data_IF_107549259232
#
_entry.id   IF_107549259232
#
_cell.length_a   1.000
_cell.length_b   1.000
_cell.length_c   1.000
_cell.angle_alpha   90.00
_cell.angle_beta   90.00
_cell.angle_gamma   90.00
#
_symmetry.space_group_name_H-M   'P 1'
#
loop_
_entity.id
_entity.type
_entity.pdbx_description
1 polymer ?
#
# COMPACT_ATOMS: atom_id res chain seq x y z
N UNK A 1 -35.16 -4.44 -1.65
CA UNK A 1 -34.03 -3.48 -1.45
C UNK A 1 -34.27 -2.58 -0.21
N UNK A 2 -33.31 -2.68 0.42
CA UNK A 2 -32.85 -1.62 1.22
C UNK A 2 -31.52 -0.87 0.98
N UNK A 3 -31.67 0.65 0.37
CA UNK A 3 -31.23 1.68 0.22
C UNK A 3 -30.10 1.72 1.42
N UNK A 4 -28.76 1.44 1.07
CA UNK A 4 -27.79 1.67 1.78
C UNK A 4 -27.55 3.40 2.25
N UNK A 5 -28.48 4.19 2.68
CA UNK A 5 -28.42 5.45 3.14
C UNK A 5 -26.90 5.53 4.16
N UNK A 6 -25.69 5.73 3.15
CA UNK A 6 -24.45 5.99 4.38
C UNK A 6 -25.01 7.73 4.38
N UNK A 7 -25.62 7.84 5.82
CA UNK A 7 -26.07 9.50 6.10
C UNK A 7 -25.07 10.01 6.82
N UNK A 8 -23.83 10.35 5.95
CA UNK A 8 -22.62 11.66 6.51
C UNK A 8 -22.25 11.47 5.17
N UNK A 9 -21.52 12.91 5.04
CA UNK A 9 -20.42 12.82 4.18
C UNK A 9 -19.18 12.30 3.97
N UNK A 10 -19.32 11.39 3.02
CA UNK A 10 -18.01 10.42 2.46
C UNK A 10 -17.29 11.06 1.54
N UNK A 11 -15.62 10.86 1.42
CA UNK A 11 -14.91 10.61 0.83
C UNK A 11 -14.09 9.83 0.60
N UNK A 12 -14.01 9.35 -0.71
CA UNK A 12 -13.40 8.20 -1.29
C UNK A 12 -12.01 8.51 -2.36
N UNK A 13 -10.67 8.24 -1.34
CA UNK A 13 -9.73 8.36 -2.59
C UNK A 13 -9.17 6.73 -2.89
N UNK A 14 -9.31 6.70 -3.82
CA UNK A 14 -8.72 4.96 -4.61
C UNK A 14 -7.11 5.80 -5.65
N UNK A 15 -6.76 4.96 -5.62
CA UNK A 15 -5.25 4.32 -6.21
C UNK A 15 -5.03 3.99 -7.25
N UNK A 16 -5.11 4.88 -8.64
CA UNK A 16 -5.16 4.34 -9.70
C UNK A 16 -4.03 3.20 -9.75
N UNK A 17 -3.23 3.03 -9.39
CA UNK A 17 -2.53 1.28 -9.27
C UNK A 17 -3.08 0.80 -8.71
N UNK A 18 -4.50 0.54 -7.95
CA UNK A 18 -5.47 -0.80 -7.84
C UNK A 18 -6.06 -1.58 -9.18
N UNK A 19 -5.24 -2.56 -9.59
CA UNK A 19 -5.72 -3.56 -10.54
C UNK A 19 -7.19 -3.13 -11.02
N UNK A 20 -7.80 -2.67 -12.20
CA UNK A 20 -9.33 -2.89 -12.56
C UNK A 20 -10.11 -1.43 -11.35
N UNK A 21 -9.15 -0.58 -10.95
CA UNK A 21 -10.16 0.31 -9.76
C UNK A 21 -11.25 1.06 -10.21
N UNK A 22 -11.40 1.04 -11.41
CA UNK A 22 -12.52 1.84 -12.60
C UNK A 22 -13.61 1.13 -12.02
N UNK A 23 -13.69 -0.23 -11.53
CA UNK A 23 -14.80 -1.18 -10.91
C UNK A 23 -15.16 -1.23 -9.71
N UNK A 24 -14.20 -0.56 -9.17
CA UNK A 24 -14.17 -0.08 -7.66
C UNK A 24 -15.52 1.51 -7.50
N UNK A 25 -15.25 1.95 -8.07
CA UNK A 25 -15.60 3.12 -7.89
C UNK A 25 -17.12 3.35 -9.13
N UNK A 26 -17.03 2.42 -9.71
CA UNK A 26 -18.53 2.71 -10.74
C UNK A 26 -19.61 2.37 -9.99
N UNK A 27 -20.35 2.98 -9.51
CA UNK A 27 -21.74 2.85 -8.70
C UNK A 27 -21.19 3.13 -7.41
N UNK A 28 -20.68 3.77 -6.97
CA UNK A 28 -20.20 4.48 -5.64
C UNK A 28 -21.87 4.99 -5.40
N UNK A 29 -22.03 5.01 -4.30
CA UNK A 29 -23.29 5.84 -3.90
C UNK A 29 -23.27 7.62 -3.88
N UNK A 30 -24.49 7.63 -4.12
CA UNK A 30 -24.92 9.27 -4.75
C UNK A 30 -24.34 10.09 -3.54
N UNK A 31 -24.08 10.13 -2.05
CA UNK A 31 -23.97 10.40 -1.21
C UNK A 31 -22.09 10.62 -0.76
N UNK A 32 -21.30 9.89 -2.06
CA UNK A 32 -19.89 10.24 -1.69
C UNK A 32 -18.97 10.54 -2.89
N UNK A 33 -18.30 11.60 -2.33
CA UNK A 33 -16.79 12.33 -3.40
C UNK A 33 -15.96 11.40 -3.85
N UNK A 34 -15.71 11.03 -5.04
CA UNK A 34 -14.90 9.99 -5.50
C UNK A 34 -13.64 11.01 -6.13
N UNK A 35 -12.26 10.51 -5.49
CA UNK A 35 -10.87 11.12 -6.03
C UNK A 35 -9.93 9.85 -6.57
N UNK A 36 -9.36 10.00 -7.86
CA UNK A 36 -8.55 9.24 -8.17
C UNK A 36 -7.23 9.89 -7.74
N UNK A 37 -6.72 9.35 -7.05
CA UNK A 37 -5.00 9.51 -7.47
C UNK A 37 -4.42 9.46 -8.04
N UNK A 38 -3.65 10.38 -9.15
CA UNK A 38 -2.32 10.29 -9.87
C UNK A 38 -1.00 9.36 -9.30
N UNK A 39 -1.23 8.12 -9.87
CA UNK A 39 -0.05 7.32 -9.45
C UNK A 39 1.57 7.70 -9.58
N UNK A 40 2.18 9.17 -10.16
CA UNK A 40 3.17 9.63 -10.51
C UNK A 40 3.09 11.17 -9.39
N UNK A 41 2.11 11.15 -8.55
CA UNK A 41 2.26 12.12 -7.64
C UNK A 41 2.43 12.04 -6.41
N UNK A 42 2.94 12.73 -5.02
CA UNK A 42 2.40 12.18 -3.65
C UNK A 42 1.29 12.19 -3.51
N UNK A 43 0.71 11.00 -3.00
CA UNK A 43 -0.80 10.99 -2.80
C UNK A 43 -1.32 11.29 -1.51
N UNK A 44 -0.45 11.58 -0.48
CA UNK A 44 -0.60 12.38 0.72
C UNK A 44 -0.95 13.65 0.62
N UNK A 45 -0.05 14.45 -0.50
CA UNK A 45 -0.10 15.76 -0.68
C UNK A 45 -1.62 16.00 -1.50
N UNK A 46 -1.86 15.06 -2.45
CA UNK A 46 -2.88 14.87 -3.63
C UNK A 46 -4.07 15.17 -2.48
N UNK A 47 -4.46 14.07 -1.23
CA UNK A 47 -5.28 13.94 -0.08
C UNK A 47 -5.53 15.16 0.26
N UNK A 48 -4.60 15.75 1.14
CA UNK A 48 -4.53 17.04 1.45
C UNK A 48 -4.90 17.76 0.87
N UNK A 49 -4.48 18.07 -0.23
CA UNK A 49 -5.30 19.18 -1.28
C UNK A 49 -6.56 19.43 -1.36
N UNK A 50 -6.95 17.99 -1.45
CA UNK A 50 -8.72 17.86 -1.59
C UNK A 50 -9.29 17.66 -0.60
N UNK A 51 -9.04 17.42 0.68
CA UNK A 51 -9.85 17.78 1.95
C UNK A 51 -9.43 18.82 2.55
N UNK A 52 -8.48 19.90 2.07
CA UNK A 52 -8.52 21.23 2.54
C UNK A 52 -9.49 22.14 1.58
N UNK A 53 -10.41 21.75 1.10
CA UNK A 53 -11.37 22.19 -0.09
C UNK A 53 -12.38 22.13 1.13
N UNK A 54 -12.84 20.53 2.19
CA UNK A 54 -13.94 19.85 2.25
C UNK A 54 -13.42 20.42 3.80
N UNK A 55 -15.04 20.48 4.53
CA UNK A 55 -15.32 20.23 6.48
C UNK A 55 -16.68 19.47 6.30
N UNK A 56 -16.01 19.25 7.86
CA UNK A 56 -17.76 18.28 8.13
C UNK A 56 -17.60 16.91 7.78
N UNK A 57 -16.40 16.56 6.96
CA UNK A 57 -16.29 15.26 6.91
C UNK A 57 -16.54 14.30 7.79
N UNK A 58 -17.67 13.14 7.30
CA UNK A 58 -17.66 11.86 9.25
C UNK A 58 -16.88 10.91 8.38
N UNK A 59 -16.35 10.60 7.13
CA UNK A 59 -15.56 9.62 6.64
C UNK A 59 -14.54 9.66 5.82
N UNK A 60 -13.59 9.55 5.49
CA UNK A 60 -12.45 9.19 4.39
C UNK A 60 -11.96 7.66 4.42
N UNK A 61 -12.43 7.17 3.05
CA UNK A 61 -11.86 6.02 3.03
C UNK A 61 -11.11 6.00 1.94
N UNK A 62 -9.95 5.27 1.76
CA UNK A 62 -9.09 4.81 0.86
C UNK A 62 -8.98 3.63 0.62
N UNK A 63 -8.62 3.23 -1.33
CA UNK A 63 -8.57 2.46 -1.52
C UNK A 63 -6.89 2.46 -2.54
N UNK A 64 -6.62 1.50 -1.64
CA UNK A 64 -4.90 1.37 -2.06
C UNK A 64 -4.24 -0.55 -1.90
N UNK A 65 -2.99 -0.40 -2.46
CA UNK A 65 -2.37 -1.18 -2.37
C UNK A 65 -1.85 -1.27 -0.78
N UNK A 66 -1.29 -2.22 -0.01
CA UNK A 66 -1.09 -2.54 1.33
C UNK A 66 0.10 -3.34 1.86
N UNK A 67 0.49 -3.33 2.77
CA UNK A 67 1.11 -3.84 3.41
C UNK A 67 1.31 -3.73 4.82
N UNK A 68 2.09 -4.46 5.48
CA UNK A 68 2.06 -4.68 7.21
C UNK A 68 2.89 -3.36 7.60
N UNK A 69 1.80 -1.90 8.12
CA UNK A 69 2.67 -0.80 8.82
C UNK A 69 2.95 0.48 7.37
N UNK A 70 1.92 0.08 6.31
CA UNK A 70 2.59 0.65 5.13
C UNK A 70 1.00 0.98 4.31
N UNK A 71 0.89 1.70 3.26
CA UNK A 71 -0.04 2.32 2.46
C UNK A 71 0.52 3.11 1.27
N UNK A 72 0.39 2.74 0.06
CA UNK A 72 0.95 2.75 -1.22
C UNK A 72 -0.07 3.78 -2.04
N UNK A 73 0.09 5.41 -1.76
CA UNK A 73 -0.75 6.37 -1.89
C UNK A 73 0.38 6.92 -3.23
N UNK A 74 -0.23 6.96 -4.39
CA UNK A 74 0.76 7.98 -5.78
C UNK A 74 1.62 7.10 -5.81
N UNK A 75 2.72 8.14 -5.50
CA UNK A 75 4.39 7.39 -5.85
C UNK A 75 4.78 7.48 -4.69
N UNK A 76 3.93 7.59 -3.56
CA UNK A 76 4.16 7.52 -1.87
C UNK A 76 4.15 6.52 -1.40
N UNK A 77 4.81 5.81 -0.54
CA UNK A 77 4.66 4.50 0.15
C UNK A 77 4.58 5.25 1.44
N UNK A 78 3.54 5.35 2.37
CA UNK A 78 3.17 5.79 3.77
C UNK A 78 3.59 4.75 4.80
N UNK A 79 4.47 4.98 5.51
CA UNK A 79 5.05 4.09 6.44
C UNK A 79 5.34 4.69 7.75
N UNK A 80 5.40 3.61 8.79
CA UNK A 80 6.08 3.96 10.14
C UNK A 80 7.60 4.79 9.93
N UNK A 81 8.39 4.22 8.90
CA UNK A 81 9.48 5.46 8.82
C UNK A 81 9.53 7.21 8.45
N UNK A 82 8.22 7.17 7.67
CA UNK A 82 8.24 8.18 7.03
C UNK A 82 7.02 9.04 7.31
N UNK A 83 6.22 8.56 8.54
CA UNK A 83 4.99 8.82 8.76
C UNK A 83 5.04 10.85 9.79
N UNK A 84 6.41 10.41 10.26
CA UNK A 84 6.89 11.84 10.80
C UNK A 84 6.84 13.00 10.04
N UNK A 85 7.75 13.09 8.36
CA UNK A 85 7.55 13.20 7.66
C UNK A 85 6.52 13.84 7.00
N UNK A 86 5.52 13.61 7.44
CA UNK A 86 4.14 13.46 6.70
C UNK A 86 3.14 14.48 7.32
N UNK A 87 3.58 14.81 8.72
CA UNK A 87 2.88 14.83 10.13
C UNK A 87 2.35 16.08 9.76
N UNK A 88 2.74 17.15 9.02
CA UNK A 88 1.98 18.37 8.98
C UNK A 88 1.00 18.44 7.88
N UNK A 89 1.08 17.52 6.63
CA UNK A 89 0.06 16.84 6.38
C UNK A 89 -1.44 16.53 6.86
N UNK A 90 -0.79 15.49 7.34
CA UNK A 90 -2.05 14.10 8.57
C UNK A 90 -2.74 15.10 9.47
N UNK A 91 -1.73 16.24 10.60
CA UNK A 91 -2.69 17.26 10.77
C UNK A 91 -3.71 17.85 10.52
N UNK A 92 -3.32 18.64 9.16
CA UNK A 92 -3.72 19.01 8.48
C UNK A 92 -5.43 18.61 8.16
N UNK A 93 -5.49 17.61 7.36
CA UNK A 93 -6.72 16.60 7.69
C UNK A 93 -7.85 16.61 8.43
N UNK A 94 -7.34 16.86 10.12
CA UNK A 94 -7.68 17.14 11.02
C UNK A 94 -9.20 18.11 10.48
N UNK A 95 -8.26 19.19 10.51
CA UNK A 95 -9.47 21.15 9.73
C UNK A 95 -10.45 20.37 9.26
N UNK A 96 -10.70 19.29 8.28
CA UNK A 96 -11.76 19.28 7.24
C UNK A 96 -12.72 17.98 7.46
N UNK A 97 -12.76 17.29 9.13
CA UNK A 97 -12.89 16.16 9.68
C UNK A 97 -13.55 16.70 10.71
N UNK A 98 -14.53 16.14 11.34
CA UNK A 98 -15.53 15.83 11.93
C UNK A 98 -14.64 15.70 13.04
N UNK A 99 -15.51 15.88 14.97
CA UNK A 99 -14.72 15.23 15.92
C UNK A 99 -14.85 13.57 15.74
N UNK A 100 -16.13 13.26 15.24
CA UNK A 100 -16.27 11.80 15.23
C UNK A 100 -15.65 10.99 13.93
N UNK A 101 -14.87 11.30 13.20
CA UNK A 101 -14.43 11.13 11.45
C UNK A 101 -14.07 9.58 11.28
N UNK A 102 -14.14 8.89 10.47
CA UNK A 102 -13.48 7.48 10.61
C UNK A 102 -12.48 8.02 9.11
N UNK A 103 -11.16 7.08 9.23
CA UNK A 103 -10.23 6.77 8.18
C UNK A 103 -10.17 5.70 7.95
N UNK A 104 -11.07 5.12 6.62
CA UNK A 104 -11.03 3.71 6.95
C UNK A 104 -9.62 3.22 5.47
N UNK A 105 -8.61 2.58 5.36
CA UNK A 105 -7.46 1.49 4.48
C UNK A 105 -8.12 0.53 4.39
N UNK A 106 -8.49 0.42 3.28
CA UNK A 106 -8.71 -0.51 2.36
C UNK A 106 -7.23 -1.20 1.84
N UNK A 107 -6.18 -1.47 2.11
CA UNK A 107 -5.52 -2.34 1.35
C UNK A 107 -5.05 -3.58 2.52
N UNK A 108 -4.38 -4.50 1.60
CA UNK A 108 -4.07 -5.84 2.27
C UNK A 108 -3.01 -5.66 3.75
N UNK A 109 -3.80 -5.67 4.20
CA UNK A 109 -2.31 -6.26 5.42
C UNK A 109 -2.34 -4.87 6.65
N UNK A 110 -3.02 -3.84 6.13
CA UNK A 110 -2.10 -1.97 7.19
C UNK A 110 -2.33 -2.60 8.14
N UNK A 111 -2.81 -3.15 8.62
CA UNK A 111 -3.25 -3.38 10.47
C UNK A 111 -2.52 -4.48 10.82
N UNK A 112 -2.01 -5.26 9.92
CA UNK A 112 -1.06 -6.81 10.18
C UNK A 112 0.18 -6.76 11.51
N UNK A 113 -0.07 -7.18 12.52
CA UNK A 113 1.17 -7.76 13.64
C UNK A 113 1.02 -5.96 14.27
N UNK A 114 2.22 -6.19 14.90
CA UNK A 114 2.46 -4.63 15.95
C UNK A 114 2.76 -3.47 15.21
N UNK A 115 3.58 -3.67 13.58
CA UNK A 115 4.18 -2.98 12.92
C UNK A 115 2.34 -2.30 12.26
N UNK A 116 1.64 -2.99 12.17
CA UNK A 116 0.17 -2.80 11.57
C UNK A 116 -0.56 -1.56 12.49
N UNK A 117 -0.66 -2.17 13.60
CA UNK A 117 -1.42 -1.62 14.82
C UNK A 117 -0.60 -0.43 14.84
N UNK A 118 0.82 -0.19 15.51
CA UNK A 118 1.49 0.93 15.76
C UNK A 118 0.97 2.28 14.38
N UNK A 119 1.41 1.64 13.18
CA UNK A 119 1.11 2.38 12.25
C UNK A 119 -0.58 3.15 12.08
N UNK A 120 -1.11 2.21 12.54
CA UNK A 120 -2.54 2.96 12.31
C UNK A 120 -2.90 4.13 13.77
N UNK A 121 -1.93 3.47 14.72
CA UNK A 121 -2.14 4.02 16.15
C UNK A 121 -1.64 5.83 15.62
N UNK A 122 -0.59 5.55 15.32
CA UNK A 122 0.23 7.03 14.79
C UNK A 122 -0.69 7.44 13.58
N UNK A 123 -1.41 7.22 12.93
CA UNK A 123 -2.56 8.07 11.79
C UNK A 123 -3.35 8.65 12.52
N UNK A 124 -3.98 8.03 13.58
CA UNK A 124 -4.85 8.29 14.45
C UNK A 124 -4.59 9.51 15.41
N UNK A 125 -3.38 9.43 15.71
CA UNK A 125 -2.57 10.62 16.49
C UNK A 125 -2.42 12.03 16.06
N UNK A 126 -2.10 11.46 14.54
CA UNK A 126 -1.53 12.54 14.19
C UNK A 126 -3.05 13.50 13.00
N UNK A 127 -4.24 12.78 13.06
CA UNK A 127 -5.57 13.05 12.12
C UNK A 127 -6.56 13.49 13.11
N UNK A 128 -6.22 13.09 14.22
CA UNK A 128 -7.34 13.32 15.42
C UNK A 128 -8.69 12.21 15.18
N UNK A 129 -8.49 10.93 14.02
CA UNK A 129 -9.41 11.07 13.58
C UNK A 129 -9.37 9.00 14.26
N UNK A 130 -10.71 8.18 14.12
CA UNK A 130 -10.59 7.14 14.14
C UNK A 130 -10.37 5.82 13.41
N UNK A 131 -9.59 5.51 13.26
CA UNK A 131 -9.17 4.26 11.84
C UNK A 131 -8.71 2.86 11.80
N UNK A 132 -9.19 2.45 10.63
CA UNK A 132 -9.51 0.99 10.79
C UNK A 132 -8.29 0.58 9.35
N UNK A 133 -8.12 -0.11 9.45
CA UNK A 133 -7.01 -1.00 8.44
C UNK A 133 -7.52 -2.81 8.57
N UNK A 134 -7.34 -3.64 7.09
CA UNK A 134 -7.26 -5.07 7.32
C UNK A 134 -5.90 -5.71 7.88
N UNK A 135 -5.91 -6.74 8.41
CA UNK A 135 -4.82 -7.54 8.83
C UNK A 135 -4.51 -8.58 8.36
N UNK A 136 -5.56 -9.09 6.95
CA UNK A 136 -5.30 -9.87 5.78
C UNK A 136 -5.25 -9.55 4.55
N UNK A 137 -5.36 -10.63 3.40
CA UNK A 137 -5.98 -10.08 2.21
C UNK A 137 -7.15 -8.90 1.91
N UNK A 138 -7.13 -8.09 1.66
CA UNK A 138 -8.56 -7.60 1.11
C UNK A 138 -8.71 -7.32 -0.59
N UNK A 139 -9.98 -7.99 -0.76
CA UNK A 139 -10.40 -8.12 -2.00
C UNK A 139 -11.37 -9.04 -2.29
N UNK A 140 -10.58 -10.00 -3.13
CA UNK A 140 -11.86 -11.11 -3.41
C UNK A 140 -11.10 -12.44 -3.08
N UNK A 141 -12.58 -12.99 -2.44
CA UNK A 141 -12.78 -14.02 -1.66
C UNK A 141 -11.94 -15.19 -2.43
N UNK A 142 -12.15 -15.79 -3.58
CA UNK A 142 -11.92 -16.98 -3.90
C UNK A 142 -10.33 -16.73 -3.65
N UNK A 143 -9.35 -15.65 -4.00
CA UNK A 143 -8.40 -15.38 -3.42
C UNK A 143 -7.81 -15.07 -1.91
N UNK A 144 -8.71 -15.69 -1.52
CA UNK A 144 -8.80 -15.82 0.34
C UNK A 144 -8.30 -14.48 0.76
N UNK A 145 -9.23 -12.98 -0.04
CA UNK A 145 -9.01 -11.91 1.18
C UNK A 145 -10.73 -11.59 1.05
N UNK A 146 -10.69 -10.24 1.92
CA UNK A 146 -12.61 -9.77 2.34
C UNK A 146 -12.28 -8.22 1.66
N UNK A 147 -13.14 -7.73 2.35
CA UNK A 147 -13.36 -5.85 2.66
C UNK A 147 -13.98 -5.97 4.13
N UNK A 148 -13.12 -6.76 5.08
CA UNK A 148 -13.34 -6.53 6.80
C UNK A 148 -11.99 -5.14 6.79
N UNK A 149 -11.96 -4.62 7.80
CA UNK A 149 -11.35 -3.94 8.51
C UNK A 149 -10.94 -4.07 9.83
N UNK A 150 -10.40 -5.62 10.30
CA UNK A 150 -10.10 -5.97 11.47
C UNK A 150 -9.67 -5.31 12.41
N UNK A 151 -8.56 -4.79 12.19
CA UNK A 151 -7.91 -3.53 13.30
C UNK A 151 -8.44 -2.20 13.30
N UNK A 152 -8.70 -1.89 14.37
CA UNK A 152 -9.25 -0.07 14.46
C UNK A 152 -8.77 0.36 15.63
N UNK A 153 -8.34 1.90 15.81
CA UNK A 153 -8.12 2.88 16.45
C UNK A 153 -9.46 3.71 16.94
N UNK A 154 -10.31 3.22 18.30
CA UNK A 154 -11.54 3.89 18.81
C UNK A 154 -12.81 3.22 18.45
N UNK A 155 -13.42 4.30 17.99
CA UNK A 155 -14.86 3.27 17.24
C UNK A 155 -15.18 3.60 16.00
N UNK A 156 -15.53 2.81 15.03
CA UNK A 156 -15.86 2.86 13.69
C UNK A 156 -17.35 3.22 13.38
N UNK A 157 -18.00 4.57 13.05
CA UNK A 157 -19.37 4.19 12.81
C UNK A 157 -19.53 4.20 10.74
N UNK A 158 -18.69 4.79 10.59
CA UNK A 158 -18.48 4.93 9.10
C UNK A 158 -18.77 3.65 8.40
N UNK A 159 -19.70 3.23 7.78
CA UNK A 159 -19.99 1.93 6.93
C UNK A 159 -19.04 2.38 5.68
N UNK A 160 -19.10 0.62 4.95
CA UNK A 160 -18.35 0.93 3.49
C UNK A 160 -18.89 1.67 2.59
N UNK A 161 -18.33 2.28 1.70
CA UNK A 161 -18.79 3.53 0.64
C UNK A 161 -19.02 2.25 -0.53
N UNK A 162 -18.48 0.88 -0.46
CA UNK A 162 -18.74 0.36 -1.66
C UNK A 162 -19.63 -0.74 -1.42
N UNK A 163 -20.84 -0.64 -2.25
CA UNK A 163 -21.86 -1.41 -2.58
C UNK A 163 -21.79 -2.95 -2.28
N UNK A 164 -22.15 -3.97 -1.58
CA UNK A 164 -21.65 -5.47 -1.89
C UNK A 164 -21.70 -5.91 -3.13
N UNK A 165 -22.47 -5.08 -4.16
CA UNK A 165 -22.16 -5.98 -5.83
C UNK A 165 -20.92 -5.58 -6.17
N UNK A 166 -20.15 -4.22 -5.45
CA UNK A 166 -18.98 -3.71 -6.22
C UNK A 166 -17.66 -4.63 -5.54
N UNK A 167 -18.07 -5.11 -4.17
CA UNK A 167 -17.36 -5.81 -3.77
C UNK A 167 -17.26 -7.13 -4.18
N UNK A 168 -18.36 -8.41 -4.45
CA UNK A 168 -18.26 -9.03 -4.67
C UNK A 168 -17.65 -9.53 -6.19
N UNK A 169 -17.49 -8.24 -7.16
CA UNK A 169 -17.33 -8.43 -8.28
C UNK A 169 -15.76 -7.80 -8.65
N UNK A 170 -15.20 -7.06 -7.77
CA UNK A 170 -13.83 -7.29 -7.77
C UNK A 170 -12.85 -8.60 -7.56
N UNK A 171 -12.23 -8.52 -9.32
CA UNK A 171 -11.77 -10.29 -9.17
C UNK A 171 -10.20 -9.85 -8.71
N UNK A 172 -9.82 -8.71 -7.82
CA UNK A 172 -8.32 -8.40 -7.45
C UNK A 172 -8.02 -8.55 -5.93
N UNK A 173 -6.98 -8.34 -5.63
CA UNK A 173 -6.29 -8.07 -4.12
C UNK A 173 -5.56 -7.23 -3.82
N UNK A 174 -5.50 -6.01 -2.84
CA UNK A 174 -4.88 -4.47 -3.02
C UNK A 174 -3.55 -5.01 -2.20
N UNK A 175 -3.01 -5.99 -2.78
CA UNK A 175 -1.63 -6.50 -2.02
C UNK A 175 -0.67 -6.32 -2.55
N UNK A 176 0.90 -5.82 -1.92
CA UNK A 176 1.95 -5.24 -2.48
C UNK A 176 2.66 -6.77 -2.88
N UNK A 177 3.74 -6.70 -3.75
CA UNK A 177 4.76 -8.05 -4.15
C UNK A 177 5.18 -8.29 -2.45
N UNK A 178 5.14 -9.52 -2.15
CA UNK A 178 6.05 -10.17 -1.15
C UNK A 178 6.70 -10.94 -2.05
N UNK A 179 8.49 -11.06 -0.96
CA UNK A 179 9.37 -11.79 -1.41
C UNK A 179 9.38 -12.65 0.10
N UNK A 180 9.46 -13.93 0.03
CA UNK A 180 9.26 -14.74 1.20
C UNK A 180 10.45 -15.87 1.44
N UNK A 181 11.31 -16.31 0.34
CA UNK A 181 12.36 -17.33 0.41
C UNK A 181 13.62 -16.11 -0.48
N UNK A 182 14.88 -16.68 -0.04
CA UNK A 182 16.13 -16.07 -0.90
C UNK A 182 16.38 -16.90 -2.09
N UNK A 183 15.45 -18.13 -2.58
CA UNK A 183 15.99 -18.35 -4.18
C UNK A 183 15.86 -17.20 -5.47
N UNK A 184 17.16 -17.60 -6.09
CA UNK A 184 17.22 -16.98 -7.44
C UNK A 184 16.13 -16.93 -8.21
N UNK A 185 15.34 -17.97 -8.17
CA UNK A 185 13.95 -18.40 -8.71
C UNK A 185 12.68 -18.63 -8.53
N UNK A 186 11.53 -18.57 -9.04
CA UNK A 186 10.15 -19.73 -8.47
C UNK A 186 9.34 -18.70 -8.39
N UNK A 187 8.36 -19.05 -7.57
CA UNK A 187 7.42 -18.53 -6.47
C UNK A 187 8.14 -17.81 -5.75
N UNK A 188 7.38 -16.09 -5.13
CA UNK A 188 7.86 -15.27 -4.29
C UNK A 188 9.54 -15.62 -4.40
N UNK A 189 10.05 -15.32 -4.96
CA UNK A 189 11.36 -15.27 -5.30
C UNK A 189 11.28 -13.50 -5.48
N UNK A 190 12.64 -12.70 -5.52
CA UNK A 190 12.90 -11.50 -6.01
C UNK A 190 12.72 -11.42 -7.37
N UNK A 191 13.04 -12.47 -7.70
CA UNK A 191 13.07 -12.11 -9.19
C UNK A 191 11.33 -12.48 -9.82
N UNK A 192 10.91 -13.44 -9.06
CA UNK A 192 9.59 -13.42 -9.32
C UNK A 192 8.80 -12.33 -9.34
N UNK A 193 8.91 -11.70 -8.43
CA UNK A 193 8.35 -10.52 -7.88
C UNK A 193 9.04 -9.26 -8.96
N UNK A 194 10.15 -9.03 -9.00
CA UNK A 194 10.66 -7.80 -10.09
C UNK A 194 10.16 -8.38 -11.68
N UNK A 195 9.75 -9.69 -12.37
CA UNK A 195 9.32 -10.23 -13.26
C UNK A 195 7.84 -9.58 -13.54
N UNK A 196 7.31 -9.89 -12.46
CA UNK A 196 5.82 -9.46 -12.23
C UNK A 196 5.61 -8.13 -12.33
N UNK A 197 6.34 -7.28 -11.57
CA UNK A 197 6.29 -5.62 -11.30
C UNK A 197 6.82 -5.28 -13.04
N UNK A 198 7.85 -5.57 -13.64
CA UNK A 198 8.05 -5.29 -14.74
C UNK A 198 6.81 -5.55 -16.27
N UNK A 199 5.62 -6.00 -15.47
CA UNK A 199 4.45 -6.12 -16.75
C UNK A 199 3.32 -4.97 -16.33
N UNK A 200 3.28 -4.74 -14.66
CA UNK A 200 2.56 -3.82 -14.68
C UNK A 200 3.15 -2.14 -15.37
N UNK A 201 1.91 -1.60 -14.90
CA UNK A 201 2.50 0.29 -15.08
C UNK A 201 2.30 1.07 -13.83
N UNK A 202 3.09 2.05 -13.31
CA UNK A 202 2.94 2.80 -12.32
C UNK A 202 3.96 2.15 -11.37
N UNK A 203 4.45 2.71 -10.28
CA UNK A 203 4.93 2.51 -9.24
C UNK A 203 4.70 1.19 -8.59
N UNK A 204 5.67 -0.19 -8.34
CA UNK A 204 5.45 -1.21 -7.42
C UNK A 204 5.89 -1.32 -6.53
N UNK A 205 5.34 -1.78 -5.28
CA UNK A 205 6.43 -2.14 -4.12
C UNK A 205 6.64 -3.64 -3.80
N UNK A 206 7.61 -3.70 -3.56
CA UNK A 206 8.40 -4.81 -3.31
C UNK A 206 9.03 -4.96 -2.31
N UNK A 207 8.25 -5.73 -0.89
CA UNK A 207 8.43 -6.26 0.30
C UNK A 207 9.38 -7.21 0.76
N UNK A 208 10.24 -7.37 1.25
CA UNK A 208 11.31 -7.70 1.30
C UNK A 208 11.49 -8.39 3.12
N UNK A 209 10.49 -8.03 3.70
CA UNK A 209 10.86 -7.85 5.16
C UNK A 209 10.54 -9.03 5.76
N UNK A 210 9.05 -9.76 4.44
CA UNK A 210 8.54 -11.40 4.89
C UNK A 210 9.48 -12.64 4.52
N UNK A 211 10.43 -12.35 4.02
CA UNK A 211 11.90 -13.35 3.85
C UNK A 211 12.04 -13.58 4.85
N UNK A 212 11.59 -15.37 5.33
CA UNK A 212 11.76 -16.10 6.09
C UNK A 212 12.75 -17.51 6.24
N UNK A 213 13.21 -17.90 4.77
CA UNK A 213 13.44 -19.08 4.07
C UNK A 213 14.66 -19.07 3.17
N UNK A 214 15.37 -20.23 3.38
CA UNK A 214 16.93 -20.25 2.58
C UNK A 214 17.86 -19.48 2.74
N UNK A 215 18.99 -19.12 2.05
CA UNK A 215 20.40 -18.86 3.01
C UNK A 215 20.34 -17.79 3.80
N UNK A 216 20.58 -18.16 5.00
CA UNK A 216 20.63 -17.24 6.17
C UNK A 216 22.18 -17.78 6.76
N UNK A 217 22.80 -16.49 7.35
CA UNK A 217 24.27 -16.65 7.75
C UNK A 217 24.37 -15.35 8.61
N UNK A 218 24.71 -15.69 9.57
CA UNK A 218 25.15 -14.44 10.46
C UNK A 218 23.70 -13.76 10.98
N UNK A 219 22.61 -13.86 11.01
CA UNK A 219 21.83 -13.23 11.21
C UNK A 219 20.70 -12.37 10.02
N UNK A 220 21.29 -12.85 8.79
CA UNK A 220 21.39 -11.82 7.39
C UNK A 220 20.84 -13.26 6.52
N UNK A 221 19.75 -12.66 5.77
CA UNK A 221 19.41 -13.43 4.84
C UNK A 221 19.92 -13.03 3.29
N UNK A 222 20.77 -13.61 2.30
CA UNK A 222 21.21 -13.22 1.05
C UNK A 222 20.60 -13.73 -0.03
N UNK A 223 20.48 -12.78 -0.80
CA UNK A 223 19.67 -13.68 -2.45
C UNK A 223 20.86 -12.96 -3.20
N UNK A 224 21.63 -14.39 -3.71
CA UNK A 224 22.80 -14.62 -4.45
C UNK A 224 22.21 -14.84 -5.87
N UNK A 225 22.50 -13.93 -6.74
CA UNK A 225 21.44 -13.63 -7.83
C UNK A 225 22.30 -14.98 -8.96
N UNK A 226 21.43 -15.54 -9.35
CA UNK A 226 22.74 -16.32 -10.83
C UNK A 226 22.41 -16.21 -12.41
N UNK A 227 22.11 -14.93 -12.45
CA UNK A 227 21.55 -13.87 -13.82
C UNK A 227 21.43 -12.92 -13.19
N UNK A 228 21.64 -11.72 -14.10
CA UNK A 228 20.89 -10.24 -13.87
C UNK A 228 18.88 -10.25 -13.90
N UNK A 229 19.15 -9.32 -13.27
CA UNK A 229 17.25 -9.56 -12.77
C UNK A 229 16.82 -8.72 -14.42
N UNK A 230 15.55 -8.33 -15.21
CA UNK A 230 15.34 -7.53 -15.81
C UNK A 230 15.57 -6.58 -16.04
N UNK A 231 15.58 -5.72 -17.01
CA UNK A 231 15.68 -4.88 -16.92
C UNK A 231 14.54 -3.44 -16.60
N UNK A 232 14.23 -2.86 -15.89
CA UNK A 232 12.80 -1.68 -15.75
C UNK A 232 13.11 -0.92 -16.46
N UNK A 233 11.97 -0.40 -17.39
CA UNK A 233 11.78 0.62 -18.10
C UNK A 233 11.12 1.75 -17.52
N UNK A 234 10.87 2.65 -18.36
CA UNK A 234 10.21 4.48 -17.86
C UNK A 234 8.79 4.34 -17.02
N UNK A 235 8.11 3.27 -17.19
CA UNK A 235 7.03 3.10 -16.56
C UNK A 235 7.14 1.67 -15.60
N UNK A 236 7.86 1.31 -14.94
CA UNK A 236 8.38 -0.13 -13.75
C UNK A 236 9.03 0.84 -12.79
N UNK A 237 8.05 1.87 -12.07
CA UNK A 237 9.10 2.58 -10.92
C UNK A 237 8.92 1.45 -9.88
N UNK A 238 10.26 0.92 -8.88
CA UNK A 238 10.00 0.11 -7.72
C UNK A 238 10.53 0.32 -6.63
N UNK A 239 9.30 0.36 -5.47
CA UNK A 239 9.84 0.80 -4.50
C UNK A 239 10.03 -0.55 -3.63
N UNK A 240 11.23 -1.17 -2.73
CA UNK A 240 11.51 -1.70 -2.12
C UNK A 240 11.62 -1.06 -0.91
N UNK A 241 10.70 -2.22 -0.04
CA UNK A 241 10.93 -2.39 1.35
C UNK A 241 11.69 -3.26 2.20
N UNK A 242 12.38 -3.09 2.62
CA UNK A 242 13.30 -3.31 3.59
C UNK A 242 12.97 -3.84 4.98
N UNK A 243 14.74 -4.92 5.40
CA UNK A 243 14.90 -4.75 7.04
C UNK A 243 15.90 -4.92 6.52
N UNK A 244 17.27 -4.41 8.09
CA UNK A 244 18.73 -4.13 7.83
C UNK A 244 19.12 -6.01 7.52
N UNK A 245 18.83 -6.64 7.50
CA UNK A 245 19.55 -8.25 7.74
C UNK A 245 18.90 -8.60 6.22
N UNK A 246 18.96 -8.44 5.00
CA UNK A 246 18.23 -8.79 3.77
C UNK A 246 19.64 -7.92 2.89
N UNK A 247 20.10 -8.89 2.27
CA UNK A 247 21.24 -8.76 1.18
C UNK A 247 20.81 -9.12 -0.14
N UNK A 248 21.37 -8.07 -1.08
CA UNK A 248 21.13 -8.81 -2.37
C UNK A 248 22.51 -8.50 -2.87
N UNK A 249 22.90 -9.75 -3.96
CA UNK A 249 24.07 -10.05 -4.60
C UNK A 249 24.05 -10.15 -5.83
N UNK A 250 24.81 -9.68 -6.72
CA UNK A 250 25.14 -10.07 -8.00
C UNK A 250 26.35 -10.89 -8.42
N UNK A 251 26.82 -11.76 -6.86
CA UNK A 251 28.30 -12.66 -6.53
C UNK A 251 29.10 -12.41 -8.11
N UNK A 252 29.26 -10.92 -7.98
CA UNK A 252 30.59 -10.51 -8.81
C UNK A 252 30.40 -10.63 -9.79
N UNK A 253 29.11 -11.25 -10.30
CA UNK A 253 29.33 -11.70 -12.28
C UNK A 253 27.97 -10.82 -12.50
N UNK A 254 26.90 -10.89 -11.83
CA UNK A 254 25.85 -10.16 -12.41
C UNK A 254 25.29 -8.27 -11.94
N UNK A 255 25.21 -7.69 -13.01
CA UNK A 255 24.48 -6.12 -12.76
C UNK A 255 22.90 -6.89 -11.84
N UNK A 256 22.92 -6.59 -10.76
CA UNK A 256 21.76 -6.82 -9.98
C UNK A 256 20.32 -6.19 -10.62
N UNK A 257 20.58 -5.17 -10.70
CA UNK A 257 19.06 -4.58 -11.29
C UNK A 257 19.61 -3.33 -12.45
N UNK A 258 19.27 -3.57 -14.07
CA UNK A 258 19.40 -2.33 -14.93
C UNK A 258 17.87 -1.74 -14.77
N UNK A 259 18.56 -0.17 -15.20
CA UNK A 259 17.27 0.74 -15.59
C UNK A 259 17.60 1.45 -16.57
N UNK A 260 16.39 1.44 -17.15
CA UNK A 260 16.22 2.36 -18.23
C UNK A 260 15.05 3.18 -18.52
N UNK A 261 15.31 4.23 -17.89
CA UNK A 261 14.69 5.46 -17.06
C UNK A 261 13.44 5.43 -16.28
N UNK A 262 13.25 4.21 -15.51
CA UNK A 262 12.72 3.59 -14.34
C UNK A 262 13.48 4.52 -12.86
N UNK A 263 12.71 4.71 -12.10
CA UNK A 263 12.88 4.80 -11.04
C UNK A 263 13.01 3.61 -9.88
N UNK A 264 14.11 3.62 -9.25
CA UNK A 264 14.52 2.12 -8.25
C UNK A 264 14.62 3.16 -7.00
N UNK A 265 13.89 3.25 -6.02
CA UNK A 265 13.91 3.56 -4.55
C UNK A 265 13.98 2.76 -3.48
N UNK A 266 14.23 2.60 -2.16
CA UNK A 266 13.76 1.90 -1.10
C UNK A 266 13.78 2.19 0.16
N UNK A 267 13.72 1.75 1.17
CA UNK A 267 14.05 2.23 2.60
C UNK A 267 15.68 2.10 2.92
N UNK A 268 16.11 3.17 3.77
CA UNK A 268 17.54 3.43 4.15
C UNK A 268 18.48 1.89 4.17
N UNK A 269 17.70 0.95 4.81
CA UNK A 269 18.14 -0.23 5.19
C UNK A 269 18.21 -1.40 4.67
N UNK A 270 17.90 -1.39 2.84
CA UNK A 270 18.64 -2.41 2.09
C UNK A 270 19.95 -2.54 1.36
N UNK A 271 20.56 -3.02 1.35
CA UNK A 271 22.05 -3.69 1.11
C UNK A 271 22.12 -4.02 -0.41
N UNK A 272 22.85 -3.20 -1.19
CA UNK A 272 22.79 -3.77 -2.68
C UNK A 272 24.40 -4.07 -2.67
N UNK A 273 24.86 -5.33 -2.99
CA UNK A 273 25.74 -5.72 -3.39
C UNK A 273 26.47 -5.47 -4.78
N UNK A 274 27.15 -5.11 -5.19
CA UNK A 274 27.84 -4.98 -6.07
C UNK A 274 27.36 -3.53 -6.94
N UNK A 275 27.73 -3.46 -7.91
CA UNK A 275 27.47 -2.04 -8.63
C UNK A 275 26.49 -1.78 -9.46
N UNK A 276 25.79 -0.99 -9.20
CA UNK A 276 24.07 -0.74 -10.59
C UNK A 276 25.06 0.02 -11.39
#
# INVERSE_FOLDING_TARGET
MKSNNVTGKNILFVDSQVQNYQALVENVGADTQVFILNSHEDGIEQISNVLANYSDIDSVQIISHGGAGMVQLGNTVLNNENLQAYSAYLQGWRNSLTDNADILFYGCNVGEGELGVEFLQQLGDLTGADIAGSNDLTGNSVLGGDWDLEVVTGNIEAESVLAPEIRNNYQGVLAVFKVTNTNDSGSDSLRNAIETAATTTGPDVIDLRTINSGVYVNGNYYIDLQSSLPTLNTWNDIFFIGKNNVFISGVNKYQIISINGATVAGETHLIFFDKM
#
